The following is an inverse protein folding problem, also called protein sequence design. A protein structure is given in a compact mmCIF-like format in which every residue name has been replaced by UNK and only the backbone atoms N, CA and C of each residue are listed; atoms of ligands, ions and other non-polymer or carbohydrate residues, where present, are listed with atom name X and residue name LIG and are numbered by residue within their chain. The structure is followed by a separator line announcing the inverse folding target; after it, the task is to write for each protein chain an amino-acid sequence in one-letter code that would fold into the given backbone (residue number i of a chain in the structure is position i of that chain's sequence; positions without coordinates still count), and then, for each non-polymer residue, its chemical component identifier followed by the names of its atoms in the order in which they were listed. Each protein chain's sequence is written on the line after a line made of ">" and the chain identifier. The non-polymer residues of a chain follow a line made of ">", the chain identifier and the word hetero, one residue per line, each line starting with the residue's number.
data_IF_173878832252
#
_entry.id   IF_173878832252
#
_cell.length_a   1.000
_cell.length_b   1.000
_cell.length_c   1.000
_cell.angle_alpha   90.00
_cell.angle_beta   90.00
_cell.angle_gamma   90.00
#
_symmetry.space_group_name_H-M   'P 1'
#
loop_
_entity.id
_entity.type
_entity.pdbx_description
1 polymer ?
#
# COMPACT_ATOMS: atom_id res chain seq x y z
N UNK A 1 5.56 -35.28 -33.19
CA UNK A 1 5.02 -36.38 -32.40
C UNK A 1 5.96 -37.38 -31.24
N UNK A 2 6.27 -36.15 -30.08
CA UNK A 2 7.07 -37.00 -29.07
C UNK A 2 6.03 -36.66 -27.69
N UNK A 3 5.94 -37.58 -27.15
CA UNK A 3 5.31 -37.69 -25.74
C UNK A 3 6.06 -38.12 -24.47
N UNK A 4 6.62 -37.87 -23.41
CA UNK A 4 6.67 -38.28 -22.17
C UNK A 4 7.85 -39.25 -21.64
N UNK A 5 8.99 -38.89 -20.95
CA UNK A 5 9.13 -38.92 -19.77
C UNK A 5 9.96 -38.15 -18.88
N UNK A 6 9.55 -36.97 -18.12
CA UNK A 6 9.49 -36.24 -17.18
C UNK A 6 10.04 -37.09 -16.03
N UNK A 7 11.68 -37.06 -15.26
CA UNK A 7 11.28 -37.13 -13.75
C UNK A 7 13.19 -37.03 -13.40
N UNK A 8 13.51 -35.88 -13.16
CA UNK A 8 14.30 -35.73 -12.55
C UNK A 8 14.66 -33.78 -12.29
N UNK A 9 14.07 -33.68 -11.54
CA UNK A 9 13.87 -31.68 -10.81
C UNK A 9 13.16 -31.11 -9.94
N UNK A 10 12.99 -32.66 -8.85
CA UNK A 10 12.24 -32.14 -7.79
C UNK A 10 12.60 -32.45 -6.53
N UNK A 11 14.28 -32.38 -6.62
CA UNK A 11 15.11 -32.70 -5.16
C UNK A 11 16.16 -31.41 -4.97
N UNK A 12 16.01 -30.47 -5.30
CA UNK A 12 16.65 -29.29 -4.72
C UNK A 12 16.19 -28.03 -4.28
N UNK A 13 15.46 -28.52 -3.93
CA UNK A 13 14.41 -26.92 -3.52
C UNK A 13 13.87 -26.57 -2.13
N UNK A 14 14.52 -28.00 -1.41
CA UNK A 14 13.70 -28.16 0.06
C UNK A 14 15.23 -28.48 0.97
N UNK A 15 16.53 -27.84 0.48
CA UNK A 15 17.57 -28.11 1.35
C UNK A 15 18.44 -26.92 2.05
N UNK A 16 17.92 -25.48 1.38
CA UNK A 16 18.47 -24.49 2.62
C UNK A 16 17.81 -24.32 3.60
N UNK A 17 16.59 -24.64 4.10
CA UNK A 17 15.71 -23.68 4.90
C UNK A 17 15.76 -24.56 6.01
N UNK A 18 16.78 -24.56 6.76
CA UNK A 18 16.93 -25.75 8.09
C UNK A 18 18.48 -25.43 9.18
N UNK A 19 18.93 -24.31 8.43
CA UNK A 19 21.08 -24.13 9.43
C UNK A 19 21.27 -22.90 9.65
N UNK A 20 20.14 -22.18 9.60
CA UNK A 20 20.17 -20.35 9.64
C UNK A 20 19.41 -19.62 10.41
N UNK A 21 18.78 -20.77 11.83
CA UNK A 21 17.71 -20.49 13.07
C UNK A 21 18.50 -20.95 14.46
N UNK A 22 19.81 -20.36 14.43
CA UNK A 22 20.48 -21.06 15.49
C UNK A 22 22.38 -20.38 15.74
N UNK A 23 22.38 -19.27 16.24
CA UNK A 23 23.61 -18.52 16.82
C UNK A 23 23.01 -17.14 16.68
N UNK A 24 22.79 -16.05 17.85
CA UNK A 24 23.12 -14.92 18.45
C UNK A 24 22.84 -15.07 19.92
N UNK A 25 23.45 -15.18 20.37
CA UNK A 25 23.49 -15.04 22.27
C UNK A 25 24.52 -14.16 22.48
N UNK A 26 24.62 -12.97 23.29
CA UNK A 26 25.41 -12.34 24.15
C UNK A 26 25.84 -10.91 23.45
N UNK A 27 25.64 -10.03 24.49
CA UNK A 27 26.13 -8.54 24.82
C UNK A 27 27.08 -7.57 24.09
N UNK A 28 27.52 -6.34 24.75
CA UNK A 28 26.27 -5.89 25.92
C UNK A 28 25.81 -4.21 25.29
N UNK A 29 24.94 -4.09 26.58
CA UNK A 29 23.97 -2.45 26.67
C UNK A 29 25.49 -1.34 26.66
N UNK A 30 24.78 -0.23 25.78
CA UNK A 30 25.21 1.14 25.60
C UNK A 30 24.29 2.07 25.68
N UNK A 31 24.41 2.99 26.38
CA UNK A 31 22.71 3.64 27.40
C UNK A 31 22.93 4.80 25.97
N UNK A 32 21.07 5.22 25.91
CA UNK A 32 20.79 5.97 25.21
C UNK A 32 20.91 7.31 25.91
N UNK A 33 21.57 7.98 24.96
CA UNK A 33 21.49 10.08 25.08
C UNK A 33 20.46 10.43 25.06
N UNK A 34 19.74 11.25 25.62
CA UNK A 34 18.36 12.18 25.38
C UNK A 34 18.47 13.48 24.29
N UNK A 35 17.65 13.24 22.93
CA UNK A 35 17.43 14.70 22.47
C UNK A 35 16.61 15.14 22.68
N UNK A 36 17.14 16.69 23.30
CA UNK A 36 16.61 17.97 23.75
C UNK A 36 15.76 18.62 23.00
N UNK A 37 14.42 19.29 23.74
CA UNK A 37 13.36 19.98 23.17
C UNK A 37 13.61 20.62 21.50
N UNK A 38 12.82 20.48 20.36
CA UNK A 38 12.64 21.45 19.53
C UNK A 38 11.10 20.75 19.30
N UNK A 39 10.20 22.07 19.73
CA UNK A 39 9.18 21.66 18.04
C UNK A 39 7.75 22.01 19.06
N UNK A 40 7.43 22.53 20.08
CA UNK A 40 6.33 23.28 20.80
C UNK A 40 5.83 24.51 20.79
N UNK A 41 6.93 25.43 19.52
CA UNK A 41 6.49 26.26 19.15
C UNK A 41 5.55 26.51 17.76
N UNK A 42 5.85 25.90 17.45
CA UNK A 42 4.69 25.94 15.90
C UNK A 42 3.04 25.48 15.59
N UNK A 43 3.08 24.38 16.59
CA UNK A 43 1.68 23.71 16.81
C UNK A 43 0.33 25.01 17.33
N UNK A 44 1.47 25.75 18.14
CA UNK A 44 -0.08 26.86 19.11
C UNK A 44 0.35 28.16 18.29
N UNK A 45 0.86 28.35 17.24
CA UNK A 45 0.38 29.50 16.25
C UNK A 45 -0.79 28.78 14.81
N UNK A 46 -0.72 27.53 15.23
CA UNK A 46 -2.23 27.60 13.91
C UNK A 46 -3.40 27.61 14.29
N UNK A 47 -3.60 27.39 15.91
CA UNK A 47 -4.75 27.23 16.51
C UNK A 47 -5.34 28.78 16.84
N UNK A 48 -5.06 29.24 16.54
CA UNK A 48 -4.95 30.85 17.04
C UNK A 48 -5.86 31.62 16.39
N UNK A 49 -6.56 31.43 15.11
CA UNK A 49 -6.61 32.03 13.66
C UNK A 49 -7.92 31.23 13.19
N UNK A 50 -8.83 30.76 13.53
CA UNK A 50 -10.45 30.54 12.66
C UNK A 50 -11.66 30.18 13.77
N UNK A 51 -12.86 30.98 13.93
CA UNK A 51 -14.24 31.21 14.59
C UNK A 51 -14.61 29.95 15.57
N UNK A 52 -15.13 30.24 16.46
CA UNK A 52 -16.05 29.69 18.13
C UNK A 52 -16.60 28.59 17.23
N UNK A 53 -17.01 27.81 16.10
CA UNK A 53 -18.40 26.58 15.97
C UNK A 53 -17.17 25.75 16.24
N UNK A 54 -16.34 25.05 16.56
CA UNK A 54 -15.74 23.61 16.94
C UNK A 54 -15.44 23.05 18.14
N UNK A 55 -16.49 23.31 19.29
CA UNK A 55 -16.62 22.65 20.52
C UNK A 55 -17.28 21.37 20.21
N UNK A 56 -17.52 20.85 18.83
CA UNK A 56 -17.85 19.03 18.82
C UNK A 56 -16.54 18.54 18.42
N UNK A 57 -15.24 19.05 18.80
CA UNK A 57 -14.09 18.16 18.54
C UNK A 57 -13.16 17.91 19.87
N UNK A 58 -14.29 17.90 20.96
CA UNK A 58 -13.53 18.17 22.19
C UNK A 58 -14.20 17.02 22.79
N UNK A 59 -14.05 15.62 21.78
CA UNK A 59 -14.70 14.22 22.69
C UNK A 59 -13.30 13.45 22.40
N UNK A 60 -13.48 13.22 23.92
CA UNK A 60 -11.90 12.61 24.57
C UNK A 60 -11.49 11.22 23.87
N UNK A 61 -12.18 10.35 22.77
CA UNK A 61 -12.11 9.33 22.34
C UNK A 61 -11.32 9.61 21.09
N UNK A 62 -11.46 10.20 20.19
CA UNK A 62 -10.40 11.11 18.88
C UNK A 62 -9.08 10.75 19.44
N UNK A 63 -8.54 11.97 20.55
CA UNK A 63 -7.35 12.37 21.27
C UNK A 63 -6.80 10.83 21.73
N UNK A 64 -7.48 10.08 22.17
CA UNK A 64 -6.99 8.59 23.40
C UNK A 64 -6.91 7.26 21.92
N UNK A 65 -7.69 7.74 20.56
CA UNK A 65 -7.27 6.87 19.84
C UNK A 65 -5.56 7.21 18.92
N UNK A 66 -5.59 8.39 19.24
CA UNK A 66 -3.83 8.70 18.05
C UNK A 66 -3.02 8.25 19.37
N UNK A 67 -3.40 8.43 20.48
CA UNK A 67 -2.22 8.09 21.70
C UNK A 67 -2.51 6.76 21.95
N UNK A 68 -3.25 5.91 21.57
CA UNK A 68 -3.44 4.31 21.42
C UNK A 68 -2.66 4.01 20.40
N UNK A 69 -2.56 4.68 19.37
CA UNK A 69 -2.22 4.25 18.30
C UNK A 69 -0.28 4.66 18.57
N UNK A 70 -0.09 5.81 19.03
CA UNK A 70 1.14 6.21 19.45
C UNK A 70 1.95 4.73 20.60
N UNK A 71 1.37 4.29 21.35
CA UNK A 71 1.62 3.50 22.33
C UNK A 71 1.44 2.12 22.04
N UNK A 72 0.79 1.89 20.72
CA UNK A 72 1.14 0.56 20.64
C UNK A 72 2.26 0.54 19.09
N UNK A 73 1.99 1.56 18.57
CA UNK A 73 3.20 1.39 17.69
C UNK A 73 4.47 1.66 19.15
N UNK A 74 4.63 2.36 19.69
CA UNK A 74 6.06 2.20 21.03
C UNK A 74 6.10 0.45 21.50
N UNK A 75 4.80 -0.53 21.72
CA UNK A 75 5.28 -1.02 22.49
C UNK A 75 5.43 -2.52 21.82
N UNK A 76 4.76 -3.09 20.59
CA UNK A 76 5.42 -4.04 20.23
C UNK A 76 5.40 -4.61 18.67
N UNK A 77 6.35 -4.18 18.18
CA UNK A 77 6.41 -4.57 16.38
C UNK A 77 6.29 -3.80 15.33
N UNK A 78 5.44 -2.28 15.42
CA UNK A 78 5.71 -1.30 13.92
C UNK A 78 7.18 -0.62 14.52
N UNK A 79 7.58 -0.01 15.28
CA UNK A 79 8.92 0.62 15.61
C UNK A 79 9.95 -0.45 15.63
N UNK A 80 9.86 -1.37 15.48
CA UNK A 80 10.76 -2.35 15.10
C UNK A 80 11.00 -2.95 13.95
N UNK A 81 9.77 -2.76 12.99
CA UNK A 81 9.59 -3.12 11.81
C UNK A 81 10.36 -1.49 10.89
N UNK A 82 9.79 -0.85 11.44
CA UNK A 82 10.08 0.56 10.99
C UNK A 82 11.84 0.97 10.84
N UNK A 83 12.37 0.59 12.07
CA UNK A 83 13.66 0.41 12.12
C UNK A 83 14.80 -0.65 11.53
N UNK A 84 13.76 -1.90 11.55
CA UNK A 84 14.48 -2.89 10.47
C UNK A 84 14.12 -2.60 9.01
N UNK A 85 13.25 -1.86 8.83
CA UNK A 85 13.10 -1.54 7.38
C UNK A 85 14.32 -0.21 6.80
N UNK A 86 14.21 0.60 8.28
CA UNK A 86 15.35 1.83 7.72
C UNK A 86 16.61 1.24 7.94
N UNK A 87 17.22 0.44 8.49
CA UNK A 87 18.53 -0.40 8.49
C UNK A 87 18.20 -1.36 7.31
N UNK A 88 17.63 -1.89 6.43
CA UNK A 88 17.80 -2.45 5.53
C UNK A 88 18.47 -1.84 4.03
N UNK A 89 17.03 -0.62 4.60
CA UNK A 89 17.52 0.41 3.78
C UNK A 89 19.37 1.19 3.77
N UNK A 90 19.44 1.22 4.79
CA UNK A 90 20.97 1.57 5.04
C UNK A 90 21.73 0.11 4.86
N UNK A 91 21.34 -0.87 4.72
CA UNK A 91 22.44 -2.20 4.72
C UNK A 91 22.94 -1.93 3.08
N UNK A 92 23.74 -2.79 2.95
CA UNK A 92 24.52 -3.54 1.56
C UNK A 92 23.34 -4.26 0.56
N UNK A 93 22.16 -4.67 0.60
CA UNK A 93 21.44 -4.79 0.17
C UNK A 93 20.56 -4.28 -1.32
N UNK A 94 20.36 -2.72 -0.76
CA UNK A 94 19.87 -2.03 -1.57
C UNK A 94 20.64 -1.40 -2.42
N UNK A 95 21.82 -1.18 -2.30
CA UNK A 95 23.23 -0.48 -2.59
C UNK A 95 23.64 -1.63 -3.84
N UNK A 96 23.86 -2.96 -3.46
CA UNK A 96 23.75 -4.39 -4.21
C UNK A 96 23.02 -4.92 -5.16
N UNK A 97 21.20 -4.34 -5.11
CA UNK A 97 20.73 -4.75 -6.00
C UNK A 97 20.58 -3.09 -6.84
N UNK A 98 20.95 -2.23 -6.37
CA UNK A 98 21.21 -1.20 -7.61
C UNK A 98 22.44 -1.06 -8.16
N UNK A 99 23.57 -1.53 -7.77
CA UNK A 99 24.71 -0.98 -8.40
C UNK A 99 25.25 -2.63 -9.37
N UNK A 100 24.73 -3.64 -8.90
CA UNK A 100 25.07 -5.23 -9.60
C UNK A 100 24.26 -6.00 -9.66
N UNK A 101 22.72 -5.67 -9.29
CA UNK A 101 21.46 -6.74 -9.49
C UNK A 101 20.91 -6.56 -11.36
N UNK A 102 20.39 -7.30 -11.56
CA UNK A 102 19.06 -7.16 -12.51
C UNK A 102 18.46 -6.41 -12.77
N UNK A 103 18.16 -5.09 -13.72
CA UNK A 103 16.77 -4.85 -13.44
C UNK A 103 15.56 -4.52 -12.66
N UNK A 104 15.06 -5.94 -12.95
CA UNK A 104 13.82 -6.70 -12.83
C UNK A 104 13.95 -6.54 -10.94
N UNK A 105 14.97 -7.00 -10.41
CA UNK A 105 14.95 -7.19 -8.96
C UNK A 105 15.03 -5.67 -8.21
N UNK A 106 15.17 -4.54 -8.54
CA UNK A 106 15.23 -3.36 -8.42
C UNK A 106 13.73 -2.82 -8.59
N UNK A 107 12.85 -3.74 -9.04
CA UNK A 107 11.00 -3.31 -9.23
C UNK A 107 10.67 -4.01 -8.85
N UNK A 108 11.40 -4.42 -7.63
CA UNK A 108 11.10 -5.26 -6.13
C UNK A 108 9.92 -4.50 -4.92
N UNK A 109 8.85 -4.09 -5.08
CA UNK A 109 8.17 -3.51 -3.42
C UNK A 109 8.08 -4.91 -2.16
N UNK A 110 8.48 -4.65 -1.44
CA UNK A 110 8.20 -4.57 0.15
C UNK A 110 7.04 -3.97 0.49
N UNK A 111 5.92 -4.14 1.26
CA UNK A 111 4.66 -3.77 1.63
C UNK A 111 4.10 -4.25 3.39
N UNK A 112 4.18 -3.45 3.77
CA UNK A 112 3.87 -3.75 5.58
C UNK A 112 2.21 -2.53 5.85
N UNK A 113 1.47 -2.96 6.15
CA UNK A 113 0.44 -1.97 6.07
C UNK A 113 -0.21 -2.57 7.67
N UNK A 114 -1.03 -1.79 8.14
CA UNK A 114 -1.34 -1.80 9.68
C UNK A 114 -2.57 -1.12 9.80
N UNK A 115 -4.00 -1.27 10.27
CA UNK A 115 -5.11 -0.34 10.31
C UNK A 115 -5.33 -0.94 12.04
N UNK A 116 -5.86 -0.05 13.04
CA UNK A 116 -6.40 -0.07 14.22
C UNK A 116 -6.98 -1.05 14.54
N UNK A 117 -8.28 -0.97 13.50
CA UNK A 117 -9.34 -2.36 13.87
C UNK A 117 -9.03 -3.38 13.19
N UNK A 118 -7.78 -3.93 12.44
CA UNK A 118 -6.86 -4.55 11.64
C UNK A 118 -5.83 -5.56 12.10
N UNK A 119 -5.64 -6.93 11.18
CA UNK A 119 -4.91 -7.40 11.71
C UNK A 119 -3.32 -6.45 10.33
N UNK A 120 -1.94 -6.77 10.59
CA UNK A 120 -1.58 -6.54 9.83
C UNK A 120 -1.14 -7.21 8.43
N UNK A 121 -0.79 -6.80 7.47
CA UNK A 121 -0.89 -7.42 6.13
C UNK A 121 0.33 -6.83 5.30
N UNK A 122 0.91 -7.98 4.97
CA UNK A 122 2.11 -8.01 4.25
C UNK A 122 2.15 -8.32 2.64
N UNK A 123 2.59 -7.74 1.79
CA UNK A 123 2.97 -8.26 0.80
C UNK A 123 4.09 -8.12 0.04
N UNK A 124 4.36 -8.68 -1.03
CA UNK A 124 5.50 -8.14 -1.95
C UNK A 124 5.07 -8.01 -3.36
N UNK A 125 5.30 -7.86 -4.62
CA UNK A 125 5.00 -7.44 -5.61
C UNK A 125 5.87 -6.16 -6.56
N UNK A 126 5.61 -6.96 -7.42
CA UNK A 126 6.72 -6.26 -8.94
C UNK A 126 5.83 -5.85 -10.38
N UNK A 127 6.42 -4.53 -10.85
CA UNK A 127 6.04 -4.48 -11.82
C UNK A 127 7.36 -4.53 -13.25
N UNK A 128 6.56 -4.91 -13.97
CA UNK A 128 7.97 -5.53 -15.09
C UNK A 128 7.40 -4.71 -16.41
N UNK A 129 8.18 -4.26 -17.21
CA UNK A 129 7.74 -4.36 -18.89
C UNK A 129 8.11 -5.07 -19.20
N UNK A 130 6.90 -5.22 -20.32
CA UNK A 130 6.56 -5.85 -21.44
C UNK A 130 7.19 -5.40 -22.81
N UNK A 131 6.81 -4.13 -22.92
CA UNK A 131 7.01 -3.33 -23.95
C UNK A 131 7.50 -1.77 -23.82
N UNK A 132 8.35 -0.86 -23.63
CA UNK A 132 8.51 0.46 -23.82
C UNK A 132 9.29 1.12 -25.35
N UNK A 133 8.51 2.05 -26.17
CA UNK A 133 9.08 2.57 -27.18
C UNK A 133 10.45 3.78 -26.67
N UNK A 134 10.45 4.25 -27.74
CA UNK A 134 11.47 5.25 -27.53
C UNK A 134 11.13 6.15 -26.60
N UNK A 135 11.96 6.76 -25.79
CA UNK A 135 11.23 7.73 -24.93
C UNK A 135 10.29 7.55 -23.93
N UNK A 136 9.63 5.98 -23.81
CA UNK A 136 8.82 5.49 -22.58
C UNK A 136 7.49 6.26 -23.34
N UNK A 137 7.02 6.46 -24.33
CA UNK A 137 5.71 6.83 -25.12
C UNK A 137 5.23 6.41 -24.64
N UNK A 138 4.90 4.77 -25.07
CA UNK A 138 4.02 3.72 -24.57
C UNK A 138 4.78 2.99 -23.75
N UNK A 139 4.05 2.74 -23.01
CA UNK A 139 4.67 1.31 -22.27
C UNK A 139 3.60 0.20 -21.72
N UNK A 140 3.53 -0.92 -22.43
CA UNK A 140 2.93 -2.09 -21.69
C UNK A 140 3.43 -2.89 -20.53
N UNK A 141 3.08 -3.30 -19.56
CA UNK A 141 3.60 -3.67 -18.59
C UNK A 141 2.64 -5.02 -17.84
N UNK A 142 3.34 -5.90 -17.16
CA UNK A 142 2.76 -6.57 -16.11
C UNK A 142 3.24 -6.47 -14.65
N UNK A 143 2.32 -6.57 -13.86
CA UNK A 143 1.96 -6.38 -12.67
C UNK A 143 1.40 -7.37 -11.83
N UNK A 144 2.72 -7.81 -10.53
CA UNK A 144 2.09 -9.46 -10.26
C UNK A 144 2.49 -9.05 -8.59
N UNK A 145 1.63 -9.60 -8.06
CA UNK A 145 1.31 -9.45 -6.22
C UNK A 145 1.03 -10.60 -5.59
N UNK A 146 2.13 -10.56 -4.78
CA UNK A 146 1.22 -11.72 -3.77
C UNK A 146 1.49 -10.70 -1.99
N UNK A 147 0.03 -11.12 -1.17
CA UNK A 147 0.12 -10.78 0.02
C UNK A 147 -0.43 -11.79 0.41
N UNK A 148 -0.34 -11.80 1.77
CA UNK A 148 -0.57 -12.70 2.93
C UNK A 148 -0.98 -11.65 4.02
N UNK A 149 -2.52 -11.94 4.45
CA UNK A 149 -3.56 -10.90 5.43
C UNK A 149 -4.28 -11.49 6.22
N UNK A 150 -5.06 -10.87 6.92
CA UNK A 150 -5.94 -11.76 7.63
C UNK A 150 -7.56 -11.24 7.59
N UNK A 151 -8.34 -11.85 7.41
CA UNK A 151 -9.69 -11.33 7.04
C UNK A 151 -10.93 -12.47 7.73
N UNK A 152 -11.98 -11.65 8.48
CA UNK A 152 -12.47 -12.69 9.31
C UNK A 152 -11.74 -13.65 10.48
N UNK A 153 -10.59 -13.61 10.86
CA UNK A 153 -10.27 -13.98 11.94
C UNK A 153 -9.73 -15.26 11.27
N UNK A 154 -9.31 -15.19 9.60
CA UNK A 154 -8.16 -16.15 8.30
C UNK A 154 -7.16 -15.57 8.44
N UNK A 155 -6.15 -16.42 8.52
CA UNK A 155 -4.84 -16.05 7.27
C UNK A 155 -5.20 -16.30 6.36
N UNK A 156 -5.57 -15.33 5.21
CA UNK A 156 -5.18 -15.68 3.87
C UNK A 156 -4.42 -14.86 2.78
N UNK A 157 -4.19 -15.96 1.80
CA UNK A 157 -2.91 -15.51 0.50
C UNK A 157 -4.16 -15.03 -0.19
N UNK A 158 -3.76 -13.81 -1.03
CA UNK A 158 -4.24 -13.24 -2.31
C UNK A 158 -3.00 -13.10 -3.56
N UNK A 159 -2.97 -13.45 -4.81
CA UNK A 159 -2.39 -13.30 -6.16
C UNK A 159 -2.45 -12.33 -6.83
N UNK A 160 -2.94 -11.03 -7.11
CA UNK A 160 -3.20 -10.15 -8.17
C UNK A 160 -1.99 -10.33 -9.45
N UNK A 161 -2.65 -10.94 -10.23
CA UNK A 161 -1.73 -10.45 -11.98
C UNK A 161 -2.45 -9.52 -12.39
N UNK A 162 -2.08 -8.48 -12.98
CA UNK A 162 -2.15 -7.58 -13.87
C UNK A 162 -1.68 -7.20 -15.13
N UNK A 163 -2.12 -6.60 -15.83
CA UNK A 163 -1.69 -5.76 -17.38
C UNK A 163 -2.09 -4.59 -17.77
N UNK A 164 -1.22 -3.62 -18.00
CA UNK A 164 -1.59 -2.12 -18.43
C UNK A 164 -0.88 -1.73 -19.33
N UNK A 165 -1.57 -0.91 -19.57
CA UNK A 165 -0.87 0.39 -20.71
C UNK A 165 -0.78 1.53 -20.43
N UNK A 166 0.46 1.86 -20.83
CA UNK A 166 0.44 3.76 -20.42
C UNK A 166 0.82 4.26 -21.51
N UNK A 167 0.41 6.02 -21.74
CA UNK A 167 0.95 6.29 -22.63
C UNK A 167 1.12 7.54 -22.23
N UNK A 168 2.59 8.62 -22.63
CA UNK A 168 2.90 10.06 -22.12
C UNK A 168 2.44 11.12 -23.28
N UNK A 169 1.39 11.88 -22.90
CA UNK A 169 0.92 12.95 -24.24
C UNK A 169 1.71 14.02 -23.43
N UNK A 170 1.20 15.21 -24.18
CA UNK A 170 1.88 16.46 -24.08
C UNK A 170 3.23 16.78 -23.55
N UNK A 171 4.07 16.07 -24.14
CA UNK A 171 5.53 16.41 -24.08
C UNK A 171 5.69 15.95 -22.62
N UNK A 172 5.36 14.90 -22.49
CA UNK A 172 5.35 13.82 -21.46
C UNK A 172 5.51 14.39 -20.22
N UNK A 173 4.16 15.59 -20.27
CA UNK A 173 3.67 15.91 -18.41
C UNK A 173 2.46 15.23 -18.14
N UNK A 174 1.54 14.56 -18.91
CA UNK A 174 0.73 13.85 -18.85
C UNK A 174 0.88 12.33 -18.58
N UNK A 175 0.93 11.38 -18.04
CA UNK A 175 0.31 10.01 -18.38
C UNK A 175 -0.87 9.56 -18.39
N UNK A 176 -1.44 8.76 -19.37
CA UNK A 176 -2.94 8.11 -19.38
C UNK A 176 -2.22 6.48 -19.21
N UNK A 177 -3.41 6.14 -18.94
CA UNK A 177 -3.62 4.06 -18.44
C UNK A 177 -4.64 3.64 -18.28
N UNK A 178 -4.68 2.70 -18.84
CA UNK A 178 -5.66 1.62 -19.00
C UNK A 178 -4.91 0.52 -18.24
N UNK A 179 -5.70 -0.21 -17.33
CA UNK A 179 -4.99 -1.67 -16.15
C UNK A 179 -6.26 -3.02 -16.42
N UNK A 180 -6.06 -3.75 -16.06
CA UNK A 180 -6.68 -4.85 -16.31
C UNK A 180 -6.04 -5.80 -15.15
N UNK A 181 -6.93 -6.72 -14.30
CA UNK A 181 -6.18 -7.21 -12.82
C UNK A 181 -7.47 -8.42 -12.64
N UNK A 182 -6.37 -9.80 -12.42
CA UNK A 182 -7.36 -10.67 -12.23
C UNK A 182 -6.96 -11.38 -10.63
N UNK A 183 -7.78 -11.11 -9.90
CA UNK A 183 -7.10 -11.38 -8.14
C UNK A 183 -7.89 -12.45 -8.12
N UNK A 184 -6.75 -13.54 -7.42
CA UNK A 184 -7.14 -14.68 -6.70
C UNK A 184 -7.10 -15.07 -5.21
N UNK A 185 -7.96 -15.13 -4.11
CA UNK A 185 -7.90 -15.71 -3.14
C UNK A 185 -7.50 -16.97 -2.55
N UNK A 186 -6.69 -17.77 -2.39
CA UNK A 186 -6.65 -19.02 -2.16
C UNK A 186 -7.23 -20.21 -1.11
N UNK A 187 -7.47 -19.41 -0.28
CA UNK A 187 -8.06 -19.93 1.56
C UNK A 187 -9.59 -20.28 1.08
N UNK A 188 -10.15 -19.51 -0.03
CA UNK A 188 -11.46 -20.31 -0.62
C UNK A 188 -11.79 -20.04 -1.82
N UNK A 189 -10.56 -19.45 -2.76
CA UNK A 189 -10.48 -19.85 -4.49
C UNK A 189 -11.88 -18.73 -5.04
N UNK A 190 -11.74 -17.29 -4.19
CA UNK A 190 -12.33 -16.32 -4.78
C UNK A 190 -11.77 -15.83 -5.73
N UNK A 191 -12.21 -15.51 -6.63
CA UNK A 191 -11.97 -14.64 -8.11
C UNK A 191 -12.59 -13.18 -8.18
N UNK A 192 -11.67 -12.86 -8.61
CA UNK A 192 -12.28 -10.87 -8.96
C UNK A 192 -11.32 -10.53 -9.85
N UNK A 193 -12.45 -9.90 -10.88
CA UNK A 193 -11.95 -8.89 -12.16
C UNK A 193 -11.77 -7.35 -11.61
N UNK A 194 -10.89 -6.58 -11.89
CA UNK A 194 -10.47 -5.24 -11.59
C UNK A 194 -9.86 -4.81 -12.93
N UNK A 195 -10.90 -3.34 -13.22
CA UNK A 195 -10.59 -2.62 -14.60
C UNK A 195 -10.18 -1.16 -13.91
N UNK A 196 -8.81 -0.35 -14.51
CA UNK A 196 -8.71 0.70 -13.94
C UNK A 196 -8.27 1.65 -15.12
N UNK A 197 -8.46 3.15 -15.19
CA UNK A 197 -8.47 4.39 -15.33
C UNK A 197 -7.39 4.88 -14.64
N UNK A 198 -6.40 5.26 -15.38
CA UNK A 198 -5.06 6.39 -14.75
C UNK A 198 -4.68 7.69 -15.41
N UNK A 199 -5.39 8.77 -15.23
CA UNK A 199 -4.53 10.16 -15.71
C UNK A 199 -3.55 10.78 -14.54
N UNK A 200 -2.24 11.00 -14.72
CA UNK A 200 -0.96 11.21 -14.15
C UNK A 200 -0.81 12.66 -14.41
N UNK A 201 -0.50 13.76 -13.65
CA UNK A 201 0.00 14.92 -14.31
C UNK A 201 1.31 15.24 -13.55
N UNK A 202 1.60 16.45 -13.42
CA UNK A 202 2.94 16.98 -12.83
C UNK A 202 2.35 17.07 -11.07
N UNK A 203 1.67 17.44 -11.04
CA UNK A 203 0.96 17.59 -9.53
C UNK A 203 0.27 16.93 -9.08
N UNK A 204 -0.83 15.80 -9.65
CA UNK A 204 -2.11 15.19 -9.10
C UNK A 204 -1.80 14.31 -9.98
N UNK A 205 -2.21 12.98 -9.53
CA UNK A 205 -2.60 11.76 -10.24
C UNK A 205 -3.55 11.17 -9.66
N UNK A 206 -5.11 11.00 -10.57
CA UNK A 206 -6.15 10.24 -10.45
C UNK A 206 -6.18 8.80 -10.89
N UNK A 207 -6.80 8.08 -10.43
CA UNK A 207 -7.08 6.61 -10.33
C UNK A 207 -8.18 5.97 -10.28
N UNK A 208 -8.83 5.96 -11.36
CA UNK A 208 -10.77 5.33 -10.82
C UNK A 208 -10.68 3.36 -11.24
N UNK A 209 -10.88 3.32 -10.12
CA UNK A 209 -11.32 1.64 -10.65
C UNK A 209 -12.22 0.80 -10.11
N UNK A 210 -13.00 -0.37 -10.69
CA UNK A 210 -13.56 -0.78 -11.14
C UNK A 210 -14.07 -2.33 -10.61
N UNK A 211 -14.22 -3.19 -9.78
CA UNK A 211 -14.60 -4.71 -9.14
C UNK A 211 -15.35 -5.41 -9.46
N UNK A 212 -15.12 -6.13 -9.71
CA UNK A 212 -16.44 -7.63 -10.35
C UNK A 212 -15.90 -8.85 -9.47
N UNK A 213 -16.37 -9.65 -8.97
CA UNK A 213 -16.49 -11.02 -8.30
C UNK A 213 -17.11 -11.89 -9.68
N UNK A 214 -15.77 -12.30 -10.01
CA UNK A 214 -16.39 -13.52 -11.06
C UNK A 214 -16.46 -15.42 -10.27
N UNK A 215 -15.79 -15.20 -8.55
CA UNK A 215 -16.82 -16.92 -8.28
C UNK A 215 -17.77 -16.29 -7.73
N UNK A 216 -18.90 -17.64 -7.62
CA UNK A 216 -19.53 -17.21 -7.18
C UNK A 216 -19.65 -17.11 -5.36
N UNK A 217 -20.90 -17.43 -4.79
CA UNK A 217 -20.67 -17.94 -3.46
C UNK A 217 -20.71 -18.75 -3.09
N UNK A 218 -19.78 -19.30 -1.96
CA UNK A 218 -18.93 -20.28 -0.80
C UNK A 218 -19.22 -20.37 0.36
N UNK A 219 -19.26 -21.96 0.95
CA UNK A 219 -19.85 -22.47 1.71
C UNK A 219 -18.61 -22.57 2.61
N UNK A 220 -18.72 -22.01 4.05
CA UNK A 220 -17.52 -22.05 4.63
C UNK A 220 -18.28 -23.22 5.76
N UNK A 221 -19.41 -23.14 6.05
CA UNK A 221 -20.34 -24.34 7.02
C UNK A 221 -21.66 -24.52 6.49
N UNK A 222 -22.46 -25.01 6.91
CA UNK A 222 -23.39 -25.16 6.69
C UNK A 222 -24.60 -24.08 6.88
N UNK A 223 -24.45 -23.09 8.09
CA UNK A 223 -24.95 -22.30 8.29
C UNK A 223 -24.19 -20.46 8.02
N UNK A 224 -23.11 -20.65 7.43
CA UNK A 224 -22.35 -19.84 6.60
C UNK A 224 -21.89 -19.52 5.53
N UNK A 225 -22.27 -18.14 4.70
CA UNK A 225 -21.72 -18.24 2.99
C UNK A 225 -20.70 -17.40 3.19
N UNK A 226 -19.79 -16.87 1.98
CA UNK A 226 -19.17 -15.63 1.66
C UNK A 226 -19.03 -15.98 -0.14
N UNK A 227 -19.21 -14.37 -0.29
CA UNK A 227 -19.04 -13.88 -1.42
C UNK A 227 -18.16 -12.71 -1.90
N UNK A 228 -17.66 -12.12 -3.11
CA UNK A 228 -17.25 -11.46 -3.44
C UNK A 228 -18.29 -10.11 -3.35
N UNK A 229 -17.86 -8.72 -2.81
CA UNK A 229 -18.80 -7.81 -3.15
C UNK A 229 -17.80 -6.21 -4.48
N UNK A 230 -18.62 -6.52 -4.78
CA UNK A 230 -18.88 -5.70 -6.34
C UNK A 230 -18.38 -4.16 -5.95
N UNK A 231 -17.76 -3.64 -6.39
CA UNK A 231 -17.44 -1.98 -6.19
C UNK A 231 -16.96 -1.01 -7.15
N UNK A 232 -16.39 -0.26 -6.52
CA UNK A 232 -15.79 0.97 -7.35
C UNK A 232 -14.71 2.02 -6.28
N UNK A 233 -13.51 1.91 -6.61
CA UNK A 233 -12.97 3.12 -6.16
C UNK A 233 -12.56 4.49 -6.77
N UNK A 234 -12.06 5.89 -6.35
CA UNK A 234 -11.57 6.87 -7.17
C UNK A 234 -10.88 7.48 -6.05
N UNK A 235 -9.24 7.90 -6.55
CA UNK A 235 -8.44 7.84 -5.66
C UNK A 235 -7.56 9.24 -6.35
N UNK A 236 -7.62 10.20 -5.81
CA UNK A 236 -6.46 11.69 -5.74
C UNK A 236 -5.05 11.32 -4.84
N UNK A 237 -4.18 11.33 -5.78
CA UNK A 237 -2.88 12.02 -5.11
C UNK A 237 -2.56 13.40 -5.07
N UNK A 238 -2.11 14.37 -4.42
CA UNK A 238 -1.62 15.81 -4.35
C UNK A 238 -0.08 15.69 -4.08
N UNK A 239 0.44 16.36 -4.74
CA UNK A 239 1.65 16.79 -3.98
C UNK A 239 1.64 17.56 -2.59
N UNK A 240 2.31 17.80 -1.93
CA UNK A 240 2.46 18.56 -0.80
C UNK A 240 3.05 19.51 -1.41
N UNK A 241 2.67 20.80 -1.03
CA UNK A 241 3.30 22.71 -1.15
C UNK A 241 4.69 22.60 -0.36
N UNK A 242 5.86 22.74 -1.32
CA UNK A 242 6.78 22.85 -0.78
C UNK A 242 7.32 22.07 0.04
N UNK A 243 6.96 20.76 -0.26
CA UNK A 243 7.50 19.26 0.16
C UNK A 243 7.24 18.32 -0.96
N UNK A 244 8.15 18.18 -1.46
CA UNK A 244 8.23 17.69 -3.27
C UNK A 244 7.57 16.26 -3.00
N UNK A 245 8.29 15.46 -2.18
CA UNK A 245 8.38 14.01 -1.70
C UNK A 245 7.47 13.51 -0.46
N UNK A 246 6.24 14.01 -0.68
CA UNK A 246 5.19 14.37 0.01
C UNK A 246 3.89 14.38 -0.49
N UNK A 247 3.02 13.95 -0.63
CA UNK A 247 2.01 13.68 -1.03
C UNK A 247 0.77 13.61 -0.33
N UNK A 248 -0.39 13.87 -0.52
CA UNK A 248 -2.03 13.80 0.10
C UNK A 248 -2.62 13.09 -0.70
N UNK A 249 -3.29 11.64 0.18
CA UNK A 249 -3.95 10.59 -0.64
C UNK A 249 -5.44 11.10 -0.44
N UNK A 250 -6.23 10.94 -1.06
CA UNK A 250 -8.19 11.02 -0.88
C UNK A 250 -8.26 10.07 -2.02
N UNK A 251 -9.08 9.18 -1.11
CA UNK A 251 -9.72 8.06 -1.65
C UNK A 251 -11.57 8.13 -1.23
N UNK A 252 -12.03 7.80 -2.18
CA UNK A 252 -13.60 7.63 -2.32
C UNK A 252 -13.85 6.45 -2.73
N UNK A 253 -14.55 5.53 -2.17
CA UNK A 253 -15.24 4.46 -2.78
C UNK A 253 -16.83 4.16 -2.31
N UNK A 254 -17.39 2.80 -3.20
CA UNK A 254 -18.41 2.54 -2.46
C UNK A 254 -18.44 0.98 -3.25
N UNK A 255 -19.04 0.25 -2.49
CA UNK A 255 -19.04 -1.40 -2.36
C UNK A 255 -20.62 -2.01 -2.52
N UNK A 256 -21.06 -2.97 -2.80
CA UNK A 256 -22.26 -3.59 -2.57
C UNK A 256 -22.76 -4.40 -1.52
N UNK A 257 -22.98 -4.15 -0.63
CA UNK A 257 -23.08 -5.14 0.59
C UNK A 257 -24.07 -6.13 0.38
N UNK A 258 -25.45 -5.85 0.20
CA UNK A 258 -26.73 -6.20 -0.09
C UNK A 258 -27.51 -5.76 -1.51
N UNK A 259 -28.26 -6.55 -1.68
CA UNK A 259 -29.07 -5.69 -2.95
C UNK A 259 -30.05 -4.37 -3.09
N UNK A 260 -30.10 -4.12 -1.83
CA UNK A 260 -30.71 -2.45 -1.15
C UNK A 260 -29.62 -1.93 -0.49
N UNK A 261 -28.03 -2.20 0.23
CA UNK A 261 -27.10 -1.90 0.72
C UNK A 261 -26.21 -1.43 0.23
N UNK A 262 -25.53 -0.25 0.26
CA UNK A 262 -24.18 0.18 -0.39
C UNK A 262 -23.16 0.73 1.03
N UNK A 263 -22.08 -0.03 0.66
CA UNK A 263 -21.04 0.44 1.86
C UNK A 263 -20.19 1.58 1.04
N UNK A 264 -20.56 3.13 1.35
CA UNK A 264 -19.56 3.91 1.12
C UNK A 264 -18.36 4.28 1.73
N UNK A 265 -16.99 4.27 1.87
CA UNK A 265 -16.37 4.96 2.41
C UNK A 265 -15.12 5.70 1.77
N UNK A 266 -14.81 6.58 2.75
CA UNK A 266 -13.98 7.86 2.68
C UNK A 266 -12.34 7.21 3.44
N UNK A 267 -11.26 7.67 2.45
CA UNK A 267 -10.12 7.39 3.43
C UNK A 267 -9.26 8.74 2.58
N UNK A 268 -8.37 9.38 3.71
CA UNK A 268 -7.55 10.63 3.83
C UNK A 268 -6.30 9.81 4.30
N UNK A 269 -5.08 10.56 3.41
CA UNK A 269 -3.46 10.20 4.16
C UNK A 269 -2.98 10.88 3.59
N UNK A 270 -1.40 10.88 3.89
CA UNK A 270 -0.27 11.45 3.88
C UNK A 270 0.99 10.43 3.32
N UNK A 271 1.82 10.04 2.27
CA UNK A 271 2.38 9.48 1.78
C UNK A 271 3.96 10.62 1.72
N UNK A 272 4.63 10.31 2.95
CA UNK A 272 6.06 10.72 2.10
C UNK A 272 7.55 10.03 1.89
N UNK A 273 8.32 9.75 1.16
CA UNK A 273 9.23 9.51 0.42
C UNK A 273 10.43 9.83 1.66
N UNK A 274 10.82 8.76 2.61
CA UNK A 274 12.00 9.11 3.32
C UNK A 274 13.21 8.98 3.51
N UNK A 275 13.30 8.22 2.26
CA UNK A 275 14.64 7.83 0.87
C UNK A 275 14.10 7.42 0.08
N UNK A 276 15.23 7.41 -1.02
CA UNK A 276 15.05 6.73 -2.02
C UNK A 276 14.47 5.28 -2.26
N UNK A 277 14.37 4.27 -1.25
CA UNK A 277 14.18 3.00 -1.05
C UNK A 277 12.53 2.90 -0.15
N UNK A 278 12.54 4.21 0.42
CA UNK A 278 11.48 4.04 1.87
C UNK A 278 9.94 5.00 1.42
N UNK A 279 9.30 4.50 1.52
CA UNK A 279 8.27 5.48 1.90
C UNK A 279 6.93 4.97 2.99
N UNK A 280 6.36 6.28 3.49
CA UNK A 280 5.70 5.91 4.47
C UNK A 280 4.53 6.81 4.57
N UNK A 281 3.31 5.93 4.69
CA UNK A 281 1.99 6.25 4.28
C UNK A 281 1.14 6.26 6.40
N UNK A 282 0.54 7.41 6.42
CA UNK A 282 -0.39 7.30 7.20
C UNK A 282 -1.78 8.32 7.14
N UNK A 283 -2.59 7.93 7.79
CA UNK A 283 -4.32 8.42 7.57
C UNK A 283 -5.29 7.73 8.26
N UNK A 284 -6.03 8.07 8.27
CA UNK A 284 -7.28 7.60 8.44
C UNK A 284 -8.80 7.68 7.10
N UNK A 285 -9.30 6.52 7.61
CA UNK A 285 -10.57 6.15 6.81
C UNK A 285 -11.86 5.90 7.85
N UNK A 286 -12.87 6.11 7.02
CA UNK A 286 -13.98 5.96 7.88
C UNK A 286 -14.92 5.43 6.40
N UNK A 287 -16.61 4.51 7.10
CA UNK A 287 -17.21 3.93 6.11
C UNK A 287 -18.72 3.81 7.12
N UNK A 288 -19.36 3.88 6.01
CA UNK A 288 -21.04 3.46 6.43
C UNK A 288 -21.33 2.13 7.48
N UNK A 289 -20.56 1.33 7.36
CA UNK A 289 -20.36 0.32 7.79
C UNK A 289 -19.79 -0.26 9.22
N UNK A 290 -18.88 0.71 9.52
CA UNK A 290 -17.98 0.45 11.26
C UNK A 290 -18.09 1.66 11.15
N UNK A 291 -19.26 2.10 12.50
CA UNK A 291 -19.37 3.37 12.94
C UNK A 291 -18.40 3.84 13.89
N UNK A 292 -16.52 3.53 13.54
CA UNK A 292 -15.75 3.93 13.88
C UNK A 292 -14.60 4.61 12.95
N UNK A 293 -13.86 5.49 12.93
CA UNK A 293 -13.01 6.04 12.00
C UNK A 293 -11.41 4.88 12.46
N UNK A 294 -10.72 4.47 11.32
CA UNK A 294 -9.65 3.66 11.81
C UNK A 294 -8.43 4.47 10.81
N UNK A 295 -7.90 4.20 11.68
CA UNK A 295 -6.33 5.06 11.65
C UNK A 295 -5.92 4.06 10.95
N UNK A 296 -4.38 3.89 9.80
CA UNK A 296 -3.67 3.38 9.04
C UNK A 296 -2.56 3.58 8.87
N UNK A 297 -1.50 2.96 8.90
CA UNK A 297 -0.25 3.18 8.59
C UNK A 297 0.45 2.03 7.73
N UNK A 298 1.29 2.44 6.46
CA UNK A 298 2.10 1.69 5.37
C UNK A 298 3.63 1.99 5.37
N UNK A 299 4.22 0.77 5.49
CA UNK A 299 5.46 0.84 5.01
C UNK A 299 6.03 0.79 3.62
N UNK A 300 6.23 0.80 2.84
CA UNK A 300 6.54 0.70 1.83
C UNK A 300 8.35 0.56 1.30
N UNK A 301 9.15 -0.83 1.01
CA UNK A 301 10.63 -0.98 0.41
C UNK A 301 10.57 -1.10 -0.83
N UNK A 302 11.11 -0.32 -1.71
CA UNK A 302 11.61 -0.83 -2.82
C UNK A 302 13.06 -0.86 -2.99
N UNK A 303 13.45 -1.93 -3.40
CA UNK A 303 15.02 -2.60 -3.46
C UNK A 303 15.82 -2.06 -4.45
N UNK A 304 15.74 -1.26 -5.61
CA UNK A 304 16.44 -0.22 -6.24
C UNK A 304 15.95 1.39 -6.43
N UNK A 305 15.20 1.14 -5.96
CA UNK A 305 14.61 2.87 -5.70
C UNK A 305 13.79 3.14 -6.03
N UNK A 306 13.10 4.13 -5.90
CA UNK A 306 12.10 5.19 -6.81
C UNK A 306 12.87 5.80 -7.50
N UNK A 307 12.79 6.33 -8.76
CA UNK A 307 13.37 7.07 -9.45
C UNK A 307 13.21 8.73 -8.77
N UNK A 308 13.99 8.84 -7.72
CA UNK A 308 14.13 10.25 -7.19
C UNK A 308 14.94 11.04 -7.75
N UNK A 309 14.30 12.05 -8.39
CA UNK A 309 14.68 12.89 -9.19
C UNK A 309 15.04 14.57 -7.65
N UNK A 310 14.76 14.24 -6.97
CA UNK A 310 14.08 14.95 -5.68
C UNK A 310 14.77 14.82 -4.48
N UNK A 311 15.10 15.79 -3.42
CA UNK A 311 16.13 16.08 -2.29
C UNK A 311 15.48 15.38 -1.16
N UNK A 312 16.34 13.84 -0.86
CA UNK A 312 15.34 12.85 0.00
C UNK A 312 15.09 12.98 1.53
N UNK A 313 14.03 13.12 2.15
CA UNK A 313 13.77 13.78 3.75
C UNK A 313 15.07 14.06 4.89
N UNK A 314 16.05 12.52 4.41
CA UNK A 314 17.22 12.94 5.35
C UNK A 314 18.27 13.75 4.87
N UNK A 315 17.86 14.43 3.53
CA UNK A 315 18.67 15.45 3.03
C UNK A 315 18.54 16.49 3.26
N UNK A 316 19.91 17.77 3.16
CA UNK A 316 19.56 18.97 3.92
C UNK A 316 18.90 19.89 3.26
N UNK A 317 18.25 19.10 1.99
CA UNK A 317 17.21 20.44 1.35
C UNK A 317 15.82 19.69 1.22
N UNK A 318 15.25 19.16 2.34
CA UNK A 318 13.88 18.54 2.19
C UNK A 318 12.83 19.42 1.71
N UNK A 319 12.39 20.67 2.24
CA UNK A 319 11.82 21.82 1.49
C UNK A 319 12.34 22.64 0.44
N UNK A 320 11.13 22.61 -0.58
CA UNK A 320 11.45 22.94 -1.56
C UNK A 320 11.20 24.87 -1.62
N UNK A 321 11.72 25.32 -2.43
CA UNK A 321 11.73 26.89 -2.53
C UNK A 321 10.61 27.14 -3.26
N UNK A 322 10.24 26.36 -4.67
CA UNK A 322 9.07 26.35 -5.24
C UNK A 322 7.81 25.21 -4.51
N UNK A 323 6.86 25.86 -3.93
CA UNK A 323 5.77 24.97 -3.66
C UNK A 323 5.58 23.75 -4.43
N UNK A 324 5.49 23.90 -6.04
CA UNK A 324 5.17 22.87 -6.85
C UNK A 324 6.57 22.33 -7.81
N UNK A 325 7.03 20.99 -7.57
CA UNK A 325 8.22 20.72 -8.64
C UNK A 325 7.43 19.96 -9.37
N UNK A 326 7.65 20.59 -10.84
CA UNK A 326 7.31 19.46 -11.86
C UNK A 326 8.09 18.27 -12.35
N UNK A 327 7.12 17.34 -12.19
CA UNK A 327 7.38 15.64 -12.58
C UNK A 327 7.71 15.50 -14.00
N UNK A 328 8.86 14.92 -14.52
CA UNK A 328 8.74 13.87 -15.91
C UNK A 328 7.93 12.72 -15.89
N UNK A 329 6.74 12.76 -15.90
CA UNK A 329 5.87 11.75 -16.00
C UNK A 329 6.33 10.07 -16.61
N UNK A 330 7.74 10.30 -17.76
CA UNK A 330 8.16 9.26 -17.96
C UNK A 330 9.03 8.18 -17.14
N UNK A 331 9.50 8.77 -15.92
CA UNK A 331 9.72 8.31 -15.26
C UNK A 331 8.53 7.07 -14.52
N UNK A 332 7.51 7.67 -14.23
CA UNK A 332 6.46 7.10 -13.73
C UNK A 332 6.03 6.02 -14.50
N UNK A 333 6.50 5.84 -15.85
CA UNK A 333 5.09 4.41 -16.78
C UNK A 333 5.50 3.32 -15.54
N UNK A 334 6.74 3.10 -15.15
CA UNK A 334 6.86 1.61 -13.89
C UNK A 334 6.29 1.56 -12.41
N UNK A 335 5.61 2.77 -12.10
CA UNK A 335 4.54 2.63 -10.72
C UNK A 335 3.93 1.84 -10.72
N UNK A 336 3.91 1.60 -9.82
CA UNK A 336 2.61 0.38 -8.93
C UNK A 336 0.96 1.15 -9.94
N UNK A 337 0.21 0.18 -9.56
CA UNK A 337 -1.00 0.97 -10.56
C UNK A 337 -1.87 1.18 -8.56
N UNK A 338 -2.13 2.07 -8.55
CA UNK A 338 -2.96 2.30 -7.34
C UNK A 338 -4.60 2.27 -7.57
N UNK A 339 -4.62 0.77 -6.86
CA UNK A 339 -5.92 0.23 -6.68
C UNK A 339 -6.03 -0.14 -5.52
N UNK A 340 -7.40 -0.88 -5.02
CA UNK A 340 -7.74 -2.39 -3.51
C UNK A 340 -7.47 -3.65 -4.30
N UNK A 341 -5.79 -3.85 -3.55
CA UNK A 341 -5.65 -5.12 -4.40
C UNK A 341 -6.05 -6.28 -3.62
N UNK A 342 -6.68 -5.84 -2.25
CA UNK A 342 -7.16 -7.59 -1.32
C UNK A 342 -8.74 -7.02 -1.78
N UNK A 343 -9.17 -8.48 -1.93
CA UNK A 343 -10.20 -8.88 -2.46
C UNK A 343 -11.17 -8.59 -0.91
N UNK A 344 -12.81 -7.77 -0.97
CA UNK A 344 -13.75 -7.24 -0.23
C UNK A 344 -14.14 -8.58 -0.12
N UNK A 345 -15.11 -9.24 1.15
CA UNK A 345 -15.58 -10.04 1.34
C UNK A 345 -17.23 -9.64 2.20
N UNK A 346 -17.88 -10.41 1.52
CA UNK A 346 -19.12 -10.40 2.79
C UNK A 346 -19.41 -11.95 3.33
N UNK A 347 -19.55 -12.03 4.50
CA UNK A 347 -20.25 -13.20 4.52
C UNK A 347 -21.40 -13.21 5.64
N UNK A 348 -22.75 -14.34 5.05
CA UNK A 348 -23.87 -14.03 5.41
C UNK A 348 -23.69 -15.27 6.15
N UNK A 349 -24.64 -15.11 7.13
CA UNK A 349 -25.24 -16.47 8.27
C UNK A 349 -26.68 -16.87 8.31
N UNK A 350 -27.17 -17.92 8.06
CA UNK A 350 -28.45 -18.57 8.38
C UNK A 350 -29.64 -17.62 8.82
N UNK A 351 -29.07 -17.10 9.68
CA UNK A 351 -30.24 -15.67 10.38
C UNK A 351 -30.14 -14.95 9.67
N UNK A 352 -29.70 -14.63 8.32
CA UNK A 352 -29.32 -13.12 8.03
C UNK A 352 -28.54 -12.15 8.13
N UNK A 353 -27.90 -12.23 9.27
CA UNK A 353 -26.62 -11.16 9.63
C UNK A 353 -25.60 -11.45 8.48
N UNK A 354 -25.45 -10.01 7.72
CA UNK A 354 -24.69 -9.95 6.64
C UNK A 354 -22.99 -8.97 7.54
N UNK A 355 -21.87 -9.75 7.33
CA UNK A 355 -20.69 -8.75 8.11
C UNK A 355 -20.00 -8.87 6.52
N UNK A 356 -19.38 -7.45 6.50
CA UNK A 356 -18.35 -7.22 5.25
C UNK A 356 -17.13 -6.86 6.05
N UNK A 357 -15.91 -7.44 5.51
CA UNK A 357 -14.54 -7.20 5.90
C UNK A 357 -13.99 -7.19 4.87
N UNK A 358 -12.70 -6.28 4.61
CA UNK A 358 -11.54 -6.08 4.01
C UNK A 358 -10.42 -5.81 4.95
N UNK A 359 -9.38 -6.54 4.52
CA UNK A 359 -7.91 -6.33 5.35
C UNK A 359 -7.69 -5.34 4.14
N UNK A 360 -7.20 -3.83 4.21
CA UNK A 360 -6.65 -3.30 3.03
C UNK A 360 -5.27 -3.32 3.66
N UNK A 361 -4.46 -3.64 2.31
CA UNK A 361 -3.20 -3.33 2.16
C UNK A 361 -2.57 -3.19 1.25
#
# INVERSE_FOLDING_TARGET
>A
MFFFKTHYAVRLVVGFFLVWLLSVTLFPSVPLAQPEKVSKTWFSKIAKKSNPRLESWQNPKGFLIGKNLLTNIANRDVVGAVNVAMLATKNAVTRSVKDRGPDWLGRIELEFNYETAGDPAYSIMTIQPIYQSQGKINTIFSQLRYSRHRQFGENRNTTNLGLGYRELVKNKTVLLGVNLHYDREWKRSHNRLGMGLEARWNKVDLFLNRYQGLSGKRTITGSKTEEIINGWDLQGLIQMPYVPNARISLTGSKWRKTSNEDITGFRAGAEADLSSNFTVEVGAANDNDANDMEMFLGLKLRLGGWPTHQNLFLEKNFFSRSAWKMRDMSDYTLDKVRRENNIRLKRTTTGGSVTVQVSRG
#
